data_IF_175853729746
#
_entry.id   IF_175853729746
#
_cell.length_a   1.000
_cell.length_b   1.000
_cell.length_c   1.000
_cell.angle_alpha   90.00
_cell.angle_beta   90.00
_cell.angle_gamma   90.00
#
_symmetry.space_group_name_H-M   'P 1'
#
loop_
_entity.id
_entity.type
_entity.pdbx_description
1 polymer ?
#
# COMPACT_ATOMS: atom_id res chain seq x y z
N UNK A 1 -23.03 2.33 -18.75
CA UNK A 1 -23.49 0.69 -18.65
C UNK A 1 -23.67 0.05 -19.49
N UNK A 2 -23.51 0.00 -20.80
CA UNK A 2 -24.17 -0.26 -21.74
C UNK A 2 -23.48 -1.77 -21.89
N UNK A 3 -22.25 -2.66 -21.48
CA UNK A 3 -21.86 -3.78 -22.03
C UNK A 3 -22.14 -4.77 -20.71
N UNK A 4 -22.36 -4.60 -19.64
CA UNK A 4 -23.03 -5.18 -18.53
C UNK A 4 -24.18 -5.01 -17.57
N UNK A 5 -25.21 -4.58 -18.42
CA UNK A 5 -26.46 -4.02 -17.87
C UNK A 5 -27.00 -4.53 -16.38
N UNK A 6 -27.15 -5.93 -16.57
CA UNK A 6 -27.98 -6.47 -16.03
C UNK A 6 -26.95 -7.14 -14.37
N UNK A 7 -25.37 -7.08 -14.53
CA UNK A 7 -24.44 -7.02 -13.62
C UNK A 7 -24.81 -6.61 -12.51
N UNK A 8 -25.39 -5.31 -12.37
CA UNK A 8 -25.56 -4.31 -11.24
C UNK A 8 -26.60 -5.36 -10.00
N UNK A 9 -27.29 -5.92 -10.38
CA UNK A 9 -28.27 -6.77 -9.58
C UNK A 9 -27.10 -7.80 -8.89
N UNK A 10 -26.62 -8.66 -9.34
CA UNK A 10 -25.31 -9.38 -9.31
C UNK A 10 -24.97 -8.91 -8.34
N UNK A 11 -23.90 -7.81 -8.40
CA UNK A 11 -23.30 -7.97 -7.14
C UNK A 11 -23.76 -6.65 -6.12
N UNK A 12 -24.56 -6.55 -6.50
CA UNK A 12 -25.89 -5.96 -4.80
C UNK A 12 -26.48 -6.90 -4.02
N UNK A 13 -26.46 -8.57 -5.12
CA UNK A 13 -26.87 -9.41 -4.21
C UNK A 13 -25.72 -10.13 -3.33
N UNK A 14 -24.77 -9.99 -3.56
CA UNK A 14 -23.26 -10.21 -2.90
C UNK A 14 -22.76 -9.82 -1.64
N UNK A 15 -22.79 -10.72 -0.60
CA UNK A 15 -22.58 -9.99 0.60
C UNK A 15 -20.77 -9.36 0.61
N UNK A 16 -20.67 -8.04 0.48
CA UNK A 16 -19.13 -7.14 0.42
C UNK A 16 -18.69 -7.64 1.96
N UNK A 17 -18.67 -8.34 3.00
CA UNK A 17 -17.88 -8.71 3.69
C UNK A 17 -17.14 -9.80 3.41
N UNK A 18 -17.35 -9.99 2.09
CA UNK A 18 -16.46 -11.43 1.80
C UNK A 18 -14.90 -10.80 1.02
N UNK A 19 -15.26 -9.05 0.70
CA UNK A 19 -14.27 -8.65 -0.49
C UNK A 19 -12.57 -8.63 0.20
N UNK A 20 -12.01 -9.19 -0.39
CA UNK A 20 -10.80 -9.07 -0.81
C UNK A 20 -9.57 -7.58 -0.45
N UNK A 21 -8.54 -7.56 0.07
CA UNK A 21 -8.12 -6.57 0.25
C UNK A 21 -7.80 -5.72 -1.07
N UNK A 22 -7.56 -6.41 -2.01
CA UNK A 22 -7.13 -6.17 -3.12
C UNK A 22 -8.95 -5.89 -4.29
N UNK A 23 -9.56 -5.70 -3.67
CA UNK A 23 -11.27 -5.70 -4.11
C UNK A 23 -11.87 -6.86 -4.68
N UNK A 24 -11.30 -7.86 -5.17
CA UNK A 24 -11.20 -8.81 -5.58
C UNK A 24 -12.34 -9.78 -4.58
N UNK A 25 -13.58 -10.47 -4.86
CA UNK A 25 -14.60 -10.98 -4.69
C UNK A 25 -14.62 -12.47 -4.83
N UNK A 26 -15.33 -13.49 -4.46
CA UNK A 26 -15.52 -14.75 -4.80
C UNK A 26 -17.14 -14.72 -5.69
N UNK A 27 -17.11 -14.86 -6.73
CA UNK A 27 -18.73 -14.75 -7.50
C UNK A 27 -18.71 -15.97 -7.56
N UNK A 28 -20.43 -16.77 -7.36
CA UNK A 28 -21.13 -17.58 -7.59
C UNK A 28 -21.69 -17.99 -8.73
N UNK A 29 -21.82 -16.39 -9.43
CA UNK A 29 -22.36 -16.35 -10.84
C UNK A 29 -21.97 -16.62 -12.16
N UNK A 30 -22.49 -16.82 -13.07
CA UNK A 30 -21.64 -17.60 -14.45
C UNK A 30 -20.70 -15.91 -15.19
N UNK A 31 -19.65 -16.30 -14.66
CA UNK A 31 -18.74 -14.75 -15.66
C UNK A 31 -18.93 -14.81 -17.48
N UNK A 32 -19.54 -15.90 -17.82
CA UNK A 32 -19.27 -15.97 -19.36
C UNK A 32 -19.70 -14.93 -20.11
N UNK A 33 -21.24 -14.19 -18.93
CA UNK A 33 -21.57 -13.22 -19.67
C UNK A 33 -21.48 -11.79 -19.77
N UNK A 34 -20.03 -11.67 -19.04
CA UNK A 34 -19.83 -10.97 -18.50
C UNK A 34 -19.02 -9.95 -19.80
N UNK A 35 -18.81 -8.80 -19.89
CA UNK A 35 -17.95 -8.15 -21.44
C UNK A 35 -17.17 -7.06 -20.57
N UNK A 36 -15.91 -7.62 -20.59
CA UNK A 36 -14.42 -6.38 -20.36
C UNK A 36 -14.43 -5.54 -21.47
N UNK A 37 -14.70 -4.63 -20.86
CA UNK A 37 -14.16 -3.02 -21.60
C UNK A 37 -13.11 -2.95 -22.47
N UNK A 38 -12.79 -2.92 -23.83
CA UNK A 38 -11.84 -2.44 -24.15
C UNK A 38 -11.43 -1.02 -23.78
N UNK A 39 -9.99 -0.97 -24.25
CA UNK A 39 -9.90 0.45 -24.20
C UNK A 39 -10.22 1.17 -25.32
N UNK A 40 -10.96 2.46 -24.72
CA UNK A 40 -11.28 3.45 -25.80
C UNK A 40 -10.79 3.93 -26.63
N UNK A 41 -9.83 3.84 -26.75
CA UNK A 41 -8.48 4.61 -27.57
C UNK A 41 -7.77 3.61 -27.92
N UNK A 42 -7.44 2.73 -28.43
CA UNK A 42 -6.61 1.73 -28.91
C UNK A 42 -7.49 0.11 -28.80
N UNK A 43 -8.63 -0.07 -28.29
CA UNK A 43 -9.34 -1.21 -28.47
C UNK A 43 -8.75 -2.53 -27.70
N UNK A 44 -7.46 -2.02 -26.85
CA UNK A 44 -6.51 -2.98 -26.38
C UNK A 44 -6.80 -3.70 -24.67
N UNK A 45 -6.81 -4.80 -24.11
CA UNK A 45 -7.05 -5.02 -23.04
C UNK A 45 -6.46 -4.11 -21.57
N UNK A 46 -7.52 -3.96 -21.10
CA UNK A 46 -7.23 -2.82 -19.51
C UNK A 46 -6.74 -4.24 -19.00
N UNK A 47 -6.07 -3.68 -17.76
CA UNK A 47 -5.08 -3.96 -16.29
C UNK A 47 -5.45 -2.81 -15.67
N UNK A 48 -5.90 -3.12 -14.10
CA UNK A 48 -5.80 -2.25 -13.42
C UNK A 48 -4.50 -1.79 -13.11
N UNK A 49 -4.27 -0.46 -12.39
CA UNK A 49 -3.08 0.19 -12.38
C UNK A 49 -2.43 0.02 -10.81
N UNK A 50 -2.28 -2.04 -10.79
CA UNK A 50 -2.11 -2.05 -9.45
C UNK A 50 -0.86 -3.17 -9.81
N UNK A 51 0.56 -3.55 -9.02
CA UNK A 51 1.50 -4.38 -9.46
C UNK A 51 0.88 -5.37 -8.91
N UNK A 52 0.24 -6.78 -9.75
CA UNK A 52 0.07 -8.09 -8.89
C UNK A 52 1.25 -9.25 -8.47
N UNK A 53 0.99 -10.06 -8.17
CA UNK A 53 1.64 -10.97 -7.95
C UNK A 53 2.78 -11.48 -9.18
N UNK A 54 4.36 -11.66 -9.14
CA UNK A 54 4.84 -12.02 -10.27
C UNK A 54 5.05 -10.61 -11.08
N UNK A 55 4.69 -9.33 -10.97
CA UNK A 55 5.22 -8.38 -11.83
C UNK A 55 6.53 -7.31 -11.17
N UNK A 56 6.89 -6.93 -11.53
CA UNK A 56 7.87 -6.07 -10.84
C UNK A 56 7.35 -4.31 -11.00
N UNK A 57 7.78 -3.74 -9.55
CA UNK A 57 7.65 -2.15 -9.32
C UNK A 57 8.86 -1.68 -10.48
N UNK A 58 8.23 -0.85 -11.02
CA UNK A 58 8.45 0.22 -12.07
C UNK A 58 9.88 0.97 -11.23
N UNK A 59 11.03 1.00 -11.88
CA UNK A 59 12.78 0.78 -11.32
C UNK A 59 12.53 2.49 -10.88
N UNK A 60 12.07 3.59 -11.37
CA UNK A 60 12.17 4.65 -10.95
C UNK A 60 11.34 5.33 -9.51
N UNK A 61 10.20 4.01 -9.33
CA UNK A 61 9.44 3.96 -8.31
C UNK A 61 10.30 3.47 -7.11
N UNK A 62 10.66 2.19 -7.15
CA UNK A 62 12.23 1.79 -6.70
C UNK A 62 12.51 2.86 -6.01
N UNK A 63 13.56 3.47 -7.05
CA UNK A 63 14.60 4.26 -6.71
C UNK A 63 14.23 5.50 -5.64
N UNK A 64 13.56 5.88 -6.01
CA UNK A 64 12.87 7.34 -5.37
C UNK A 64 12.45 6.60 -3.89
N UNK A 65 12.12 5.15 -3.45
CA UNK A 65 11.93 5.06 -2.08
C UNK A 65 13.11 4.88 -1.49
N UNK A 66 14.16 4.46 -2.14
CA UNK A 66 15.64 4.19 -1.41
C UNK A 66 15.98 5.38 -1.07
N UNK A 67 15.96 6.46 -1.99
CA UNK A 67 16.19 8.13 -1.87
C UNK A 67 15.66 8.52 -0.80
N UNK A 68 14.44 8.00 -0.43
CA UNK A 68 14.05 9.03 0.79
C UNK A 68 14.02 8.40 2.00
N UNK A 69 14.18 6.96 2.21
CA UNK A 69 14.42 6.27 3.13
C UNK A 69 16.11 6.70 3.22
N UNK A 70 17.02 6.69 2.53
CA UNK A 70 18.23 7.55 2.87
C UNK A 70 18.58 8.79 3.47
N UNK A 71 17.96 10.04 3.13
CA UNK A 71 17.26 11.14 3.22
C UNK A 71 16.44 11.33 4.79
N UNK A 72 15.76 9.55 5.58
CA UNK A 72 14.95 9.83 6.48
C UNK A 72 15.85 9.50 7.61
N UNK A 73 15.41 10.46 8.70
CA UNK A 73 16.03 10.49 10.20
C UNK A 73 14.92 9.15 10.84
N UNK A 74 14.20 8.23 10.38
CA UNK A 74 13.78 7.18 10.78
C UNK A 74 12.71 6.45 9.78
N UNK A 75 12.24 5.59 9.94
CA UNK A 75 11.40 4.52 8.87
C UNK A 75 10.24 3.96 9.88
N UNK A 76 9.33 3.94 9.66
CA UNK A 76 7.85 3.63 10.52
C UNK A 76 6.96 2.40 9.49
N UNK A 77 7.00 1.61 9.97
CA UNK A 77 6.08 0.58 10.06
C UNK A 77 4.40 0.74 10.41
N UNK A 78 3.41 0.57 9.47
CA UNK A 78 2.24 0.49 10.23
C UNK A 78 1.27 -0.28 9.46
N UNK A 79 0.90 -1.20 10.34
CA UNK A 79 -0.74 -2.19 9.95
C UNK A 79 0.40 -3.38 8.73
N UNK A 80 1.46 -3.44 8.49
CA UNK A 80 2.41 -4.96 7.47
C UNK A 80 2.70 -5.49 8.09
N UNK A 81 2.96 -6.73 7.64
CA UNK A 81 3.44 -7.95 8.25
C UNK A 81 5.21 -8.22 7.75
N UNK A 82 4.89 -7.01 6.74
CA UNK A 82 6.38 -6.98 5.87
C UNK A 82 6.84 -8.36 5.51
N UNK A 83 6.26 -8.86 4.93
CA UNK A 83 6.05 -10.43 4.56
C UNK A 83 6.75 -10.65 2.99
N UNK A 84 6.08 -9.48 1.83
CA UNK A 84 6.42 -9.49 0.93
C UNK A 84 7.55 -8.42 0.80
N UNK A 85 8.90 -9.03 -0.06
CA UNK A 85 9.85 -8.82 0.01
C UNK A 85 10.38 -7.40 -1.22
N UNK A 86 9.01 -7.07 -1.65
CA UNK A 86 8.87 -5.83 -2.77
C UNK A 86 9.10 -4.45 -1.80
N UNK A 87 8.48 -4.74 -0.41
CA UNK A 87 8.31 -3.58 0.70
C UNK A 87 9.66 -4.06 1.51
N UNK A 88 9.57 -4.93 2.02
CA UNK A 88 10.32 -5.29 3.41
C UNK A 88 12.81 -4.85 2.91
N UNK A 89 12.72 -4.76 1.41
CA UNK A 89 14.31 -4.54 0.97
C UNK A 89 14.46 -3.10 1.69
N UNK A 90 13.16 -2.10 2.08
CA UNK A 90 13.18 -0.80 2.49
C UNK A 90 13.80 -0.65 3.80
N UNK A 91 12.97 -1.81 4.55
CA UNK A 91 13.72 -1.91 5.90
C UNK A 91 15.00 -2.13 6.30
N UNK A 92 15.13 -3.88 5.42
CA UNK A 92 16.62 -4.19 5.34
C UNK A 92 17.60 -3.20 4.97
N UNK A 93 17.44 -2.21 4.25
CA UNK A 93 18.18 -1.00 3.36
C UNK A 93 18.67 -0.04 4.77
N UNK A 94 17.33 0.44 5.59
CA UNK A 94 17.63 1.44 6.83
C UNK A 94 18.20 0.61 8.07
N UNK A 95 17.97 -0.47 8.38
CA UNK A 95 18.65 -1.15 9.63
C UNK A 95 20.07 -1.26 8.68
N UNK A 96 20.61 -1.51 7.36
CA UNK A 96 22.08 -1.58 7.37
C UNK A 96 22.30 -0.46 7.28
N UNK A 97 21.87 1.10 6.99
CA UNK A 97 22.22 2.32 6.84
C UNK A 97 22.38 2.68 8.35
N UNK A 98 21.95 1.95 9.91
CA UNK A 98 21.36 2.40 10.84
C UNK A 98 20.66 3.47 10.77
N UNK A 99 19.91 3.49 9.95
CA UNK A 99 18.29 3.97 10.28
C UNK A 99 17.88 3.56 11.32
N UNK A 100 17.26 4.46 12.23
CA UNK A 100 15.50 3.62 13.14
C UNK A 100 14.80 3.68 12.70
N UNK A 101 13.89 1.93 13.13
CA UNK A 101 12.78 1.50 12.58
C UNK A 101 12.27 1.40 13.73
N UNK A 102 10.87 2.28 13.60
CA UNK A 102 9.77 1.48 14.35
C UNK A 102 8.43 0.67 13.86
N UNK A 103 8.15 -0.08 14.74
CA UNK A 103 6.70 -0.64 14.19
C UNK A 103 5.72 -0.96 14.61
N UNK A 104 4.33 -0.63 13.87
CA UNK A 104 3.31 -0.50 14.79
C UNK A 104 2.27 -1.50 13.96
N UNK A 105 2.47 -2.66 14.47
CA UNK A 105 1.05 -4.29 14.14
C UNK A 105 0.81 -4.87 15.15
N UNK A 106 -0.14 -5.67 14.82
CA UNK A 106 -0.71 -6.64 15.66
C UNK A 106 -0.45 -8.15 15.41
N UNK A 107 0.72 -8.81 16.11
CA UNK A 107 1.04 -9.75 15.83
C UNK A 107 3.00 -9.87 15.33
N UNK A 108 3.45 -10.59 14.89
CA UNK A 108 4.41 -10.64 13.94
C UNK A 108 4.89 -10.41 13.28
N UNK A 109 6.13 -9.31 12.60
CA UNK A 109 6.34 -8.89 12.04
C UNK A 109 7.74 -9.68 11.03
N UNK A 110 8.07 -9.53 9.61
CA UNK A 110 9.01 -9.91 9.05
C UNK A 110 10.42 -8.93 9.74
N UNK A 111 9.88 -7.94 9.85
CA UNK A 111 10.86 -6.84 10.61
C UNK A 111 11.09 -6.81 11.97
N UNK A 112 10.74 -7.93 12.95
CA UNK A 112 10.95 -7.49 14.44
C UNK A 112 12.21 -7.47 14.72
N UNK A 113 12.73 -8.32 13.95
CA UNK A 113 14.50 -8.24 14.49
C UNK A 113 15.11 -6.98 13.62
N UNK A 114 14.78 -6.29 12.93
CA UNK A 114 15.20 -5.40 12.71
C UNK A 114 14.94 -3.71 13.03
N UNK A 115 13.64 -4.05 14.03
CA UNK A 115 13.25 -2.61 14.58
C UNK A 115 13.83 -2.19 15.74
N UNK A 116 13.82 -1.25 16.07
CA UNK A 116 14.37 -0.85 17.41
C UNK A 116 12.80 -0.02 18.37
N UNK A 117 12.00 -0.26 17.74
CA UNK A 117 11.03 0.00 18.44
C UNK A 117 9.78 -1.01 17.49
N UNK A 118 8.87 -1.53 18.48
CA UNK A 118 7.75 -2.35 18.16
C UNK A 118 6.12 -2.10 19.10
N UNK A 119 4.93 -1.14 18.56
CA UNK A 119 4.38 -1.21 19.02
C UNK A 119 3.43 -2.08 19.21
N UNK A 120 2.73 -2.84 19.41
CA UNK A 120 1.39 -4.26 19.62
C UNK A 120 0.08 -3.22 19.74
N UNK A 121 -0.46 -2.87 18.69
CA UNK A 121 -1.31 -2.15 18.94
C UNK A 121 -2.40 -1.98 17.33
N UNK A 122 -3.39 -2.09 17.30
CA UNK A 122 -4.51 -1.73 16.16
C UNK A 122 -4.08 -0.25 15.78
N UNK A 123 -3.91 0.13 14.65
CA UNK A 123 -3.70 1.58 14.44
C UNK A 123 -5.08 2.01 14.83
N UNK A 124 -6.11 2.11 14.32
CA UNK A 124 -7.11 2.36 15.07
C UNK A 124 -7.23 3.18 16.52
N UNK A 125 -6.63 2.53 17.44
CA UNK A 125 -6.29 2.37 18.75
C UNK A 125 -5.24 3.90 19.15
N UNK A 126 -4.18 3.97 18.39
CA UNK A 126 -3.05 4.50 18.16
C UNK A 126 -2.89 5.91 17.42
N UNK A 127 -4.14 5.96 16.74
CA UNK A 127 -4.20 7.30 15.17
C UNK A 127 -3.89 8.34 15.90
N UNK A 128 -4.59 8.74 16.60
CA UNK A 128 -4.67 9.89 17.86
C UNK A 128 -3.15 10.28 18.19
N UNK A 129 -2.54 9.57 18.66
CA UNK A 129 -1.10 9.55 18.76
C UNK A 129 0.07 9.62 18.13
N UNK A 130 -0.67 8.63 16.96
CA UNK A 130 0.39 8.72 15.78
C UNK A 130 0.12 10.83 15.23
N UNK A 131 -0.66 10.76 15.33
CA UNK A 131 -1.26 12.22 14.38
C UNK A 131 -0.37 13.22 15.37
N UNK A 132 -0.26 12.96 16.52
CA UNK A 132 0.10 14.47 17.25
C UNK A 132 1.78 14.26 17.36
N UNK A 133 2.03 13.03 17.45
CA UNK A 133 3.42 12.46 17.22
C UNK A 133 3.94 13.31 16.02
N UNK A 134 3.56 12.57 15.03
CA UNK A 134 4.05 13.19 13.32
C UNK A 134 3.60 14.79 13.31
N UNK A 135 2.37 15.87 13.92
CA UNK A 135 2.25 16.95 13.81
C UNK A 135 3.78 17.32 14.76
N UNK A 136 3.86 17.13 16.22
CA UNK A 136 4.74 17.86 16.99
C UNK A 136 6.47 18.01 16.22
N UNK A 137 6.83 16.61 15.26
CA UNK A 137 7.70 16.45 15.02
C UNK A 137 8.03 16.85 13.50
N UNK A 138 7.21 17.37 12.70
CA UNK A 138 7.08 18.02 11.25
C UNK A 138 7.04 19.34 12.18
N UNK A 139 6.66 20.25 13.26
CA UNK A 139 6.94 21.49 13.64
C UNK A 139 8.35 21.06 13.66
N UNK A 140 8.95 20.67 14.14
CA UNK A 140 10.29 21.09 14.34
C UNK A 140 11.11 20.20 13.22
N UNK A 141 11.14 20.18 12.18
CA UNK A 141 12.19 20.37 11.30
C UNK A 141 11.28 21.03 9.98
N UNK A 142 11.51 21.92 9.65
CA UNK A 142 11.22 22.34 8.46
C UNK A 142 11.21 21.73 7.31
N UNK A 143 9.96 21.42 6.75
CA UNK A 143 9.79 20.50 5.41
C UNK A 143 10.51 21.88 4.34
N UNK A 144 11.87 21.48 4.09
CA UNK A 144 12.95 21.55 2.77
C UNK A 144 12.40 20.99 1.89
N UNK A 145 11.76 20.78 1.15
CA UNK A 145 11.38 19.93 -0.38
C UNK A 145 10.74 18.65 0.27
N UNK A 146 9.56 19.18 0.95
CA UNK A 146 8.61 18.28 -0.12
C UNK A 146 8.53 18.55 -1.25
N UNK A 147 9.07 17.88 -2.30
CA UNK A 147 9.34 17.38 -3.94
C UNK A 147 7.78 16.66 -3.42
N UNK A 148 6.75 17.23 -4.03
CA UNK A 148 5.38 16.11 -3.79
C UNK A 148 5.77 14.79 -4.28
N UNK A 149 5.88 13.89 -3.42
CA UNK A 149 5.32 12.55 -3.54
C UNK A 149 4.62 12.31 -5.20
N UNK A 150 5.25 12.80 -6.44
CA UNK A 150 4.94 12.24 -7.57
C UNK A 150 3.49 11.67 -7.35
N UNK A 151 2.92 11.28 -8.57
CA UNK A 151 1.75 10.72 -8.53
C UNK A 151 1.31 9.54 -8.22
N UNK A 152 2.84 9.12 -8.31
CA UNK A 152 2.98 7.36 -7.79
C UNK A 152 2.18 6.68 -6.34
N UNK A 153 2.17 8.30 -5.43
CA UNK A 153 1.28 7.49 -4.13
C UNK A 153 0.23 8.14 -3.92
N UNK A 154 -0.53 8.97 -4.63
CA UNK A 154 -1.56 9.49 -4.69
C UNK A 154 -2.85 8.57 -5.43
N UNK A 155 -2.22 7.33 -6.03
CA UNK A 155 -2.92 6.02 -7.04
C UNK A 155 -2.55 4.69 -6.04
N UNK A 156 -2.50 4.89 -4.53
CA UNK A 156 -2.37 3.31 -4.17
C UNK A 156 -3.53 3.06 -3.44
#
# INVERSE_FOLDING_TARGET
AQLNPDWAAHVRATDRTEMRPDGDMELMANLESFKVPDCQKCGGILKSHVVMFGENVRRDVVDACYSLVDSSDTVLALGTSLQVPSIFRFFRHAHKRGIPIAIVNLGPTRGDDLADLKVEARLSDVAAVLEAAVRDAHQQVPVTDARPLGTAVQNI
#
